data_IF_775630196988
#
_entry.id   IF_775630196988
#
_cell.length_a   1.000
_cell.length_b   1.000
_cell.length_c   1.000
_cell.angle_alpha   90.00
_cell.angle_beta   90.00
_cell.angle_gamma   90.00
#
_symmetry.space_group_name_H-M   'P 1'
#
loop_
_entity.id
_entity.type
_entity.pdbx_description
1 polymer ?
#
# COMPACT_ATOMS: atom_id res chain seq x y z
N UNK A 1 3.71 -16.36 -18.09
CA UNK A 1 4.10 -14.98 -17.20
C UNK A 1 4.09 -15.13 -16.24
N UNK A 2 5.27 -14.83 -14.87
CA UNK A 2 5.11 -14.99 -13.77
C UNK A 2 5.58 -13.76 -12.94
N UNK A 3 4.98 -13.45 -12.41
CA UNK A 3 5.21 -12.43 -11.19
C UNK A 3 6.44 -12.75 -10.04
N UNK A 4 7.23 -12.13 -10.18
CA UNK A 4 7.97 -11.85 -8.32
C UNK A 4 7.67 -10.43 -7.58
N UNK A 5 6.63 -11.05 -6.71
CA UNK A 5 6.01 -9.72 -6.14
C UNK A 5 6.16 -9.86 -4.33
N UNK A 6 7.27 -8.63 -4.71
CA UNK A 6 8.22 -7.84 -3.72
C UNK A 6 7.63 -6.51 -2.74
N UNK A 7 8.22 -7.23 -1.26
CA UNK A 7 7.73 -6.75 0.42
C UNK A 7 8.87 -6.98 1.14
N UNK A 8 9.76 -5.48 0.67
CA UNK A 8 11.04 -6.03 1.68
C UNK A 8 10.31 -5.76 3.31
N UNK A 9 10.50 -6.42 4.77
CA UNK A 9 10.82 -6.45 5.24
C UNK A 9 9.14 -7.00 6.13
N UNK A 10 8.37 -7.86 5.50
CA UNK A 10 7.14 -8.48 5.63
C UNK A 10 7.15 -8.68 7.14
N UNK A 11 8.24 -9.12 7.81
CA UNK A 11 7.98 -9.77 8.92
C UNK A 11 7.70 -8.44 10.18
N UNK A 12 8.19 -6.84 9.38
CA UNK A 12 7.45 -6.50 10.55
C UNK A 12 6.72 -5.10 10.15
N UNK A 13 6.23 -5.39 8.68
CA UNK A 13 4.99 -4.11 8.75
C UNK A 13 3.83 -5.03 7.95
N UNK A 14 3.86 -6.16 8.26
CA UNK A 14 2.64 -7.23 7.85
C UNK A 14 1.20 -7.03 8.25
N UNK A 15 1.08 -6.11 9.55
CA UNK A 15 -0.18 -5.62 9.73
C UNK A 15 -0.63 -4.57 9.62
N UNK A 16 0.42 -3.74 8.97
CA UNK A 16 0.03 -2.09 8.08
C UNK A 16 -1.07 -2.68 6.88
N UNK A 17 -1.65 -1.60 6.17
CA UNK A 17 -2.04 -0.96 5.34
C UNK A 17 -1.50 -1.83 4.24
N UNK A 18 0.14 -1.08 3.89
CA UNK A 18 0.44 -2.14 2.70
C UNK A 18 0.34 -3.56 3.15
N UNK A 19 1.10 -4.29 4.10
CA UNK A 19 0.81 -5.41 4.01
C UNK A 19 -0.70 -6.35 4.41
N UNK A 20 -1.81 -5.33 4.26
CA UNK A 20 -3.04 -6.18 3.56
C UNK A 20 -2.77 -5.81 2.23
N UNK A 21 -2.79 -4.97 1.87
CA UNK A 21 -2.84 -4.67 0.08
C UNK A 21 -1.62 -5.49 -0.44
N UNK A 22 -0.76 -6.27 -0.06
CA UNK A 22 0.40 -7.14 -0.52
C UNK A 22 -0.54 -8.43 -0.41
N UNK A 23 -0.77 -8.83 0.53
CA UNK A 23 -2.63 -10.43 0.81
C UNK A 23 -3.56 -10.13 0.11
N UNK A 24 -3.91 -8.56 -0.98
CA UNK A 24 -5.01 -8.96 -1.47
C UNK A 24 -3.97 -8.77 -3.04
N UNK A 25 -3.15 -8.30 -3.35
CA UNK A 25 -2.20 -8.54 -4.65
C UNK A 25 -2.06 -10.08 -5.16
N UNK A 26 -1.49 -11.00 -3.53
CA UNK A 26 -1.33 -12.00 -4.02
C UNK A 26 -2.81 -13.16 -4.03
N UNK A 27 -3.78 -12.80 -3.69
CA UNK A 27 -5.44 -13.26 -3.69
C UNK A 27 -5.71 -12.85 -5.36
N UNK A 28 -4.87 -11.78 -5.80
CA UNK A 28 -5.52 -11.05 -7.03
C UNK A 28 -5.13 -12.11 -8.09
N UNK A 29 -3.81 -12.05 -7.88
CA UNK A 29 -3.20 -12.99 -8.83
C UNK A 29 -3.36 -14.56 -8.71
N UNK A 30 -3.56 -14.97 -7.80
CA UNK A 30 -4.29 -16.30 -7.71
C UNK A 30 -5.58 -16.63 -8.34
N UNK A 31 -7.04 -15.55 -8.20
CA UNK A 31 -8.06 -15.54 -8.85
C UNK A 31 -7.59 -15.48 -10.18
N UNK A 32 -6.73 -14.74 -10.61
CA UNK A 32 -6.24 -14.72 -12.47
C UNK A 32 -5.76 -15.60 -12.93
N UNK A 33 -5.19 -16.39 -12.08
CA UNK A 33 -4.14 -17.62 -12.73
C UNK A 33 -2.98 -16.89 -13.12
N UNK A 34 -2.33 -16.19 -12.62
CA UNK A 34 -1.10 -15.74 -12.67
C UNK A 34 0.00 -16.08 -11.77
N UNK A 35 0.92 -16.77 -12.33
CA UNK A 35 1.72 -17.57 -11.59
C UNK A 35 2.40 -16.37 -10.71
N UNK A 36 3.27 -16.49 -9.54
CA UNK A 36 3.91 -15.22 -8.81
C UNK A 36 4.78 -16.54 -7.76
N UNK A 37 5.38 -15.50 -7.58
CA UNK A 37 6.64 -16.13 -6.18
C UNK A 37 6.63 -14.80 -5.65
N UNK A 38 7.23 -14.82 -4.20
CA UNK A 38 7.31 -14.15 -3.10
C UNK A 38 8.82 -14.05 -2.86
N UNK A 39 9.33 -15.47 -3.08
CA UNK A 39 10.87 -15.26 -2.58
C UNK A 39 11.87 -14.60 -3.65
N UNK A 40 12.55 -13.23 -3.19
CA UNK A 40 13.27 -12.63 -3.77
C UNK A 40 14.44 -13.38 -4.28
N UNK A 41 14.89 -14.67 -4.26
CA UNK A 41 16.09 -15.44 -4.66
C UNK A 41 16.02 -15.98 -6.32
N UNK A 42 14.14 -15.83 -6.48
CA UNK A 42 13.96 -16.78 -7.22
C UNK A 42 14.03 -15.57 -8.62
N UNK A 43 14.75 -16.17 -9.69
CA UNK A 43 15.18 -15.74 -10.71
C UNK A 43 14.12 -15.99 -12.43
N UNK A 44 13.82 -17.10 -11.74
CA UNK A 44 12.37 -17.34 -13.11
C UNK A 44 10.90 -16.52 -13.22
N UNK A 45 11.12 -15.25 -13.62
CA UNK A 45 10.04 -14.44 -13.53
C UNK A 45 10.08 -13.06 -14.49
N UNK A 46 9.16 -12.82 -15.25
CA UNK A 46 8.84 -11.39 -16.33
C UNK A 46 8.26 -10.51 -15.41
N UNK A 47 7.84 -10.53 -14.66
CA UNK A 47 8.17 -8.77 -14.33
C UNK A 47 8.10 -8.80 -12.50
N UNK A 48 8.87 -7.93 -12.04
CA UNK A 48 8.95 -7.44 -10.72
C UNK A 48 7.95 -6.61 -10.52
N UNK A 49 7.14 -7.07 -9.01
CA UNK A 49 5.87 -6.18 -8.49
C UNK A 49 6.60 -5.86 -7.29
N UNK A 50 6.73 -4.37 -7.17
CA UNK A 50 7.67 -3.78 -5.78
C UNK A 50 6.19 -3.31 -5.02
N UNK A 51 6.36 -3.06 -3.62
CA UNK A 51 5.72 -2.57 -2.71
C UNK A 51 6.37 -1.83 -1.84
N UNK A 52 7.51 -1.66 -1.47
CA UNK A 52 8.19 -1.24 -0.75
C UNK A 52 9.60 -0.26 -0.71
N UNK A 53 9.73 0.48 -0.14
CA UNK A 53 10.80 1.48 -0.61
C UNK A 53 12.16 1.84 -0.24
N UNK A 54 12.05 0.60 0.47
CA UNK A 54 13.73 0.67 1.45
C UNK A 54 15.26 0.12 0.57
N UNK A 55 16.06 0.19 1.61
CA UNK A 55 17.73 -0.46 0.52
C UNK A 55 17.75 -1.41 -0.24
N UNK A 56 16.72 -2.43 0.48
CA UNK A 56 17.18 -3.51 -0.66
C UNK A 56 16.10 -3.75 -1.83
N UNK A 57 14.93 -2.86 -1.73
CA UNK A 57 13.82 -2.60 -2.88
C UNK A 57 14.68 -1.52 -3.90
N UNK A 58 15.82 -0.94 -3.59
CA UNK A 58 16.29 -0.43 -4.84
C UNK A 58 16.88 -1.59 -5.31
N UNK A 59 18.31 -1.84 -4.58
CA UNK A 59 19.09 -3.08 -4.94
C UNK A 59 18.64 -4.69 -6.36
N UNK A 60 17.12 -4.88 -5.79
CA UNK A 60 16.08 -5.91 -6.45
C UNK A 60 15.64 -5.11 -7.70
N UNK A 61 15.11 -3.99 -7.76
CA UNK A 61 14.71 -3.26 -8.96
C UNK A 61 15.95 -2.77 -9.95
N UNK A 62 17.06 -2.96 -9.81
CA UNK A 62 18.52 -2.73 -10.46
C UNK A 62 18.85 -4.47 -10.86
N UNK A 63 18.69 -5.47 -10.24
CA UNK A 63 18.71 -6.47 -10.44
C UNK A 63 17.77 -6.88 -11.59
N UNK A 64 16.53 -6.60 -11.30
CA UNK A 64 15.71 -7.24 -12.11
C UNK A 64 15.60 -6.47 -13.66
N UNK A 65 16.39 -5.08 -13.67
CA UNK A 65 16.32 -4.40 -14.75
C UNK A 65 17.94 -4.42 -15.80
N UNK A 66 18.56 -5.14 -14.92
CA UNK A 66 20.19 -5.61 -15.69
C UNK A 66 19.75 -7.10 -16.40
N UNK A 67 18.72 -8.40 -15.41
CA UNK A 67 18.27 -9.19 -16.07
C UNK A 67 16.89 -9.05 -17.51
N UNK A 68 16.79 -7.52 -17.61
CA UNK A 68 15.82 -7.14 -18.98
C UNK A 68 13.97 -8.08 -18.46
N UNK A 69 14.07 -7.59 -16.77
CA UNK A 69 12.71 -7.77 -16.03
C UNK A 69 11.94 -6.53 -16.83
N UNK A 70 10.48 -6.76 -16.65
CA UNK A 70 10.01 -5.63 -16.14
C UNK A 70 9.81 -5.36 -14.97
N UNK A 71 9.67 -3.79 -14.20
CA UNK A 71 9.21 -3.22 -13.47
C UNK A 71 7.91 -2.78 -12.96
N UNK A 72 7.09 -2.91 -12.32
CA UNK A 72 5.88 -2.22 -11.88
C UNK A 72 6.16 -1.77 -10.31
N UNK A 73 6.12 -0.83 -10.44
CA UNK A 73 6.27 -0.42 -8.78
C UNK A 73 4.72 -0.10 -8.32
N UNK A 74 4.30 -0.89 -6.73
CA UNK A 74 3.11 0.02 -6.37
C UNK A 74 3.54 1.29 -5.19
N UNK A 75 3.23 1.94 -5.56
CA UNK A 75 3.68 3.67 -4.92
C UNK A 75 2.38 4.00 -3.71
N UNK A 76 2.83 3.44 -2.72
CA UNK A 76 2.41 3.25 -1.37
C UNK A 76 1.96 4.71 -0.43
N UNK A 77 2.79 5.28 -1.07
CA UNK A 77 4.02 6.55 0.21
C UNK A 77 4.29 8.09 -1.36
N UNK A 78 3.62 8.78 -0.79
CA UNK A 78 3.94 10.12 -0.75
C UNK A 78 4.62 10.69 0.12
N UNK A 79 5.43 11.72 -0.29
CA UNK A 79 6.08 12.82 0.75
C UNK A 79 4.75 13.56 1.35
N UNK A 80 3.50 13.68 1.11
CA UNK A 80 2.65 14.32 2.04
C UNK A 80 2.38 13.22 2.82
N UNK A 81 2.23 11.86 2.75
CA UNK A 81 2.02 10.79 3.55
C UNK A 81 2.90 10.62 4.60
N UNK A 82 4.20 10.71 4.16
CA UNK A 82 5.24 11.03 5.20
C UNK A 82 5.38 12.27 6.14
N UNK A 83 4.64 13.23 5.75
CA UNK A 83 4.48 14.81 6.90
C UNK A 83 3.72 14.77 7.92
N UNK A 84 4.11 14.90 8.58
CA UNK A 84 2.94 14.86 10.19
C UNK A 84 2.34 13.85 10.57
N UNK A 85 3.73 12.44 10.16
CA UNK A 85 3.83 10.88 10.99
C UNK A 85 4.46 10.74 12.36
N UNK A 86 5.45 11.94 12.26
CA UNK A 86 6.34 11.96 13.70
C UNK A 86 7.02 13.24 13.74
N UNK A 87 7.71 13.29 14.93
CA UNK A 87 8.62 14.18 15.38
C UNK A 87 10.21 14.39 14.13
N UNK A 88 9.83 15.62 13.49
CA UNK A 88 10.96 15.88 12.37
C UNK A 88 10.76 15.14 11.56
N UNK A 89 9.34 15.15 11.09
CA UNK A 89 9.30 13.70 9.35
C UNK A 89 8.96 15.31 8.77
N UNK A 90 8.27 16.39 8.91
CA UNK A 90 8.43 17.47 8.15
C UNK A 90 9.55 17.72 7.59
N UNK A 91 10.66 17.94 8.47
CA UNK A 91 12.66 18.16 7.98
C UNK A 91 12.66 17.04 6.85
N UNK A 92 12.37 16.15 6.91
CA UNK A 92 12.92 14.54 6.52
C UNK A 92 12.10 14.67 5.32
N UNK A 93 10.78 14.84 5.10
CA UNK A 93 9.77 14.72 3.84
C UNK A 93 10.60 14.87 2.39
N UNK A 94 11.39 16.20 2.29
CA UNK A 94 11.96 16.38 0.78
C UNK A 94 12.94 15.75 0.33
N UNK A 95 13.55 15.14 1.62
CA UNK A 95 14.46 13.91 1.45
C UNK A 95 13.96 12.46 0.69
N UNK A 96 12.88 12.23 2.10
CA UNK A 96 11.77 10.80 1.20
C UNK A 96 11.34 11.24 0.46
N UNK A 97 10.84 12.39 -0.79
CA UNK A 97 10.46 12.69 -1.64
C UNK A 97 11.42 12.30 -3.04
N UNK A 98 12.58 13.04 -3.07
CA UNK A 98 13.14 12.46 -3.76
C UNK A 98 13.77 11.18 -3.91
N UNK A 99 14.29 10.36 -2.23
CA UNK A 99 14.29 8.91 -2.28
C UNK A 99 13.27 7.97 -3.68
N UNK A 100 11.92 8.38 -2.79
CA UNK A 100 10.95 7.88 -3.78
C UNK A 100 10.58 8.39 -5.42
N UNK A 101 10.80 9.48 -5.88
CA UNK A 101 11.19 9.68 -7.29
C UNK A 101 12.04 9.04 -7.91
N UNK A 102 13.56 8.71 -6.47
CA UNK A 102 14.71 7.62 -7.73
C UNK A 102 14.32 6.19 -7.99
N UNK A 103 13.19 5.73 -6.66
CA UNK A 103 12.56 4.62 -7.26
C UNK A 103 11.67 4.55 -8.08
N UNK A 104 10.65 5.19 -7.92
CA UNK A 104 10.00 5.22 -8.42
C UNK A 104 10.06 5.49 -10.17
N UNK A 105 10.99 6.42 -10.48
CA UNK A 105 11.57 6.77 -11.80
C UNK A 105 12.10 5.17 -12.32
N UNK A 106 12.74 4.07 -11.95
CA UNK A 106 13.16 2.87 -12.11
C UNK A 106 12.22 1.75 -12.84
N UNK A 107 10.72 2.01 -12.54
CA UNK A 107 9.60 1.52 -13.12
C UNK A 107 9.62 1.41 -14.10
N UNK A 108 8.85 0.61 -14.79
CA UNK A 108 8.54 0.59 -16.19
C UNK A 108 6.92 1.22 -15.99
N UNK A 109 6.23 1.10 -15.16
CA UNK A 109 4.80 1.81 -14.72
C UNK A 109 4.89 1.34 -13.27
N UNK A 110 3.99 2.56 -12.88
CA UNK A 110 3.42 2.86 -11.39
C UNK A 110 1.70 2.12 -11.10
N UNK A 111 1.67 1.73 -10.16
CA UNK A 111 -0.07 1.70 -9.13
C UNK A 111 0.15 2.63 -8.13
N UNK A 112 -1.09 3.18 -8.46
CA UNK A 112 -1.07 4.42 -7.07
C UNK A 112 -2.35 3.75 -6.28
N UNK A 113 -2.89 3.57 -5.64
CA UNK A 113 -4.17 3.03 -4.68
C UNK A 113 -5.41 4.16 -5.06
N UNK A 114 -5.16 5.33 -5.31
CA UNK A 114 -6.10 6.36 -5.81
C UNK A 114 -5.69 7.33 -6.60
N UNK A 115 -7.29 7.62 -7.25
CA UNK A 115 -6.22 8.33 -8.72
C UNK A 115 -5.79 10.11 -7.57
N UNK A 116 -6.04 10.66 -6.50
CA UNK A 116 -5.54 11.29 -5.54
C UNK A 116 -3.50 11.11 -5.45
N UNK A 117 -4.02 9.67 -5.37
CA UNK A 117 -2.24 9.50 -4.86
C UNK A 117 -1.17 9.77 -6.54
N UNK A 118 -2.07 9.29 -7.72
CA UNK A 118 -1.73 9.18 -9.16
C UNK A 118 -0.99 10.59 -9.19
N UNK A 119 -2.02 11.73 -9.09
CA UNK A 119 -2.03 12.89 -8.75
C UNK A 119 -0.87 13.73 -8.67
N UNK A 120 -1.13 12.93 -7.03
CA UNK A 120 0.51 13.84 -6.52
C UNK A 120 1.66 13.14 -7.16
N UNK A 121 2.07 12.17 -7.46
CA UNK A 121 2.78 11.65 -7.88
C UNK A 121 3.28 12.06 -9.69
N UNK A 122 2.32 12.80 -10.24
CA UNK A 122 2.25 13.38 -11.71
C UNK A 122 3.10 14.83 -11.25
N UNK A 123 2.74 15.55 -9.98
CA UNK A 123 2.91 16.51 -9.65
C UNK A 123 4.06 16.69 -9.56
N UNK A 124 4.89 15.54 -9.11
CA UNK A 124 6.47 15.26 -8.68
C UNK A 124 7.47 15.62 -10.04
N UNK A 125 6.38 15.72 -11.38
CA UNK A 125 7.11 15.33 -12.35
C UNK A 125 7.35 14.01 -13.42
N UNK A 126 7.22 13.15 -12.61
CA UNK A 126 6.63 11.43 -12.75
C UNK A 126 5.88 11.98 -14.36
N UNK A 127 6.59 10.88 -15.21
CA UNK A 127 6.23 10.85 -17.04
C UNK A 127 6.15 9.38 -17.03
N UNK A 128 6.17 8.63 -16.57
CA UNK A 128 5.61 6.91 -16.70
C UNK A 128 3.87 6.71 -16.61
N UNK A 129 3.73 6.02 -17.21
CA UNK A 129 2.15 5.56 -17.19
C UNK A 129 2.08 5.18 -15.62
N UNK A 130 0.72 5.82 -14.76
CA UNK A 130 0.50 5.94 -13.34
C UNK A 130 -0.82 5.09 -13.43
N UNK A 131 -1.04 4.27 -13.03
CA UNK A 131 -2.28 3.79 -12.87
C UNK A 131 -3.07 3.82 -11.78
N UNK A 132 -4.11 4.04 -11.31
CA UNK A 132 -4.84 4.22 -10.00
C UNK A 132 -5.68 2.91 -10.08
N UNK A 133 -4.87 1.98 -9.38
CA UNK A 133 -6.11 0.92 -8.96
C UNK A 133 -5.71 0.68 -7.34
N UNK A 134 -7.62 0.24 -6.59
CA UNK A 134 -7.46 0.02 -5.55
C UNK A 134 -7.04 -1.03 -4.84
N UNK A 135 -6.42 -0.83 -3.66
CA UNK A 135 -5.82 -2.11 -3.18
C UNK A 135 -6.37 -3.77 -2.86
N UNK A 136 -7.76 -3.27 -3.31
CA UNK A 136 -9.02 -4.31 -2.71
C UNK A 136 -9.13 -3.94 -1.24
N UNK A 137 -10.39 -4.97 -1.37
CA UNK A 137 -11.50 -5.29 0.36
C UNK A 137 -11.89 -6.29 -0.42
N UNK A 138 -11.76 -7.56 0.69
CA UNK A 138 -12.54 -8.45 1.27
C UNK A 138 -13.95 -8.09 1.58
N UNK A 139 -14.87 -7.81 1.05
CA UNK A 139 -16.30 -7.66 1.08
C UNK A 139 -16.87 -9.00 1.53
N UNK A 140 -16.96 -10.19 1.43
CA UNK A 140 -17.14 -11.13 2.58
C UNK A 140 -16.70 -11.39 4.40
N UNK A 141 -15.76 -10.04 4.44
CA UNK A 141 -15.74 -9.82 6.20
C UNK A 141 -17.09 -8.53 6.59
N UNK A 142 -17.47 -7.83 5.71
CA UNK A 142 -18.16 -6.72 6.21
C UNK A 142 -19.49 -7.11 5.31
N UNK A 143 -20.24 -8.42 4.96
CA UNK A 143 -21.39 -8.65 5.38
C UNK A 143 -21.75 -8.63 6.40
N UNK A 144 -23.27 -8.20 6.04
CA UNK A 144 -24.22 -7.67 7.27
C UNK A 144 -24.34 -8.76 7.96
N UNK A 145 -24.05 -8.74 9.48
CA UNK A 145 -24.28 -9.66 10.19
C UNK A 145 -25.47 -9.22 11.71
N UNK A 146 -26.43 -9.93 11.60
CA UNK A 146 -27.81 -9.36 12.67
C UNK A 146 -27.19 -9.65 14.02
N UNK A 147 -26.39 -10.11 14.07
CA UNK A 147 -26.33 -11.30 15.51
C UNK A 147 -25.35 -10.29 15.77
N UNK A 148 -23.79 -10.04 15.14
CA UNK A 148 -23.12 -9.55 15.57
C UNK A 148 -23.23 -7.97 16.18
N UNK A 149 -24.14 -7.44 14.89
CA UNK A 149 -24.38 -6.31 15.38
C UNK A 149 -25.37 -5.89 16.47
N UNK A 150 -26.31 -6.94 16.71
CA UNK A 150 -27.27 -6.86 18.31
C UNK A 150 -26.03 -7.52 19.54
N UNK A 151 -25.10 -8.19 19.74
CA UNK A 151 -24.34 -8.47 20.13
C UNK A 151 -23.26 -7.36 20.56
N UNK A 152 -22.41 -6.59 19.68
CA UNK A 152 -21.75 -5.66 19.73
C UNK A 152 -22.50 -3.83 20.35
N UNK A 153 -23.40 -3.45 19.96
CA UNK A 153 -24.46 -2.97 20.31
C UNK A 153 -24.67 -3.22 21.95
N UNK A 154 -24.90 -4.50 22.20
CA UNK A 154 -25.26 -4.88 23.72
C UNK A 154 -23.89 -4.77 24.52
N UNK A 155 -22.80 -5.36 23.96
CA UNK A 155 -21.37 -4.94 24.51
C UNK A 155 -21.14 -3.41 24.87
N UNK A 156 -21.29 -2.85 23.76
CA UNK A 156 -20.84 -0.94 23.85
C UNK A 156 -22.14 -0.34 24.90
N UNK A 157 -23.24 -0.93 25.49
CA UNK A 157 -24.40 -0.10 26.45
C UNK A 157 -25.00 0.47 24.99
N UNK A 158 -24.92 0.44 23.29
CA UNK A 158 -25.59 1.24 22.38
C UNK A 158 -26.98 1.10 22.51
N UNK A 159 -28.15 2.01 22.53
CA UNK A 159 -29.78 1.15 22.32
C UNK A 159 -30.06 1.59 21.16
N UNK A 160 -30.80 0.88 20.07
CA UNK A 160 -31.64 0.37 19.06
C UNK A 160 -31.54 2.16 18.46
N UNK A 161 -32.18 3.16 18.94
CA UNK A 161 -31.80 4.34 18.76
C UNK A 161 -30.89 5.44 18.66
N UNK A 162 -29.96 5.03 19.35
CA UNK A 162 -28.90 5.75 18.97
C UNK A 162 -28.08 5.61 17.67
N UNK A 163 -27.45 7.17 17.06
CA UNK A 163 -26.73 7.23 16.02
C UNK A 163 -25.60 6.79 16.66
N UNK A 164 -24.58 6.09 15.51
CA UNK A 164 -23.04 5.57 15.61
C UNK A 164 -22.09 6.42 14.78
N UNK A 165 -21.45 6.98 15.25
CA UNK A 165 -20.58 7.91 14.67
C UNK A 165 -18.54 7.06 15.33
N UNK A 166 -18.39 6.36 14.07
CA UNK A 166 -17.24 5.57 13.91
C UNK A 166 -15.84 6.14 13.76
N UNK A 167 -15.04 6.34 14.19
CA UNK A 167 -13.30 6.75 13.79
C UNK A 167 -12.23 5.47 13.68
N UNK A 168 -12.26 4.86 12.70
CA UNK A 168 -10.93 4.07 12.93
C UNK A 168 -9.47 4.18 12.27
N UNK A 169 -8.68 4.05 12.95
CA UNK A 169 -7.56 4.55 12.73
C UNK A 169 -6.25 4.77 13.91
N UNK A 170 -5.40 5.10 13.73
CA UNK A 170 -3.98 4.81 14.86
C UNK A 170 -4.34 6.40 15.20
N UNK A 171 -3.88 6.47 16.54
CA UNK A 171 -3.60 7.80 16.97
C UNK A 171 -2.80 8.95 16.60
N UNK A 172 -2.57 9.46 15.59
CA UNK A 172 -1.91 9.95 14.81
C UNK A 172 -2.86 11.13 14.65
N UNK A 173 -2.35 12.66 14.63
CA UNK A 173 -2.29 14.13 14.51
C UNK A 173 -2.96 13.78 12.49
N UNK A 174 -2.55 13.25 11.89
CA UNK A 174 -2.61 13.00 10.17
C UNK A 174 -3.92 12.44 10.14
N UNK A 175 -4.23 11.58 10.97
CA UNK A 175 -5.56 10.73 10.83
C UNK A 175 -6.63 11.59 11.23
N UNK A 176 -6.98 12.56 11.64
CA UNK A 176 -7.98 13.79 12.06
C UNK A 176 -8.39 12.82 13.62
N UNK A 177 -7.74 12.18 13.95
CA UNK A 177 -8.60 11.68 15.50
C UNK A 177 -9.13 12.26 16.64
N UNK A 178 -8.19 14.03 16.49
CA UNK A 178 -8.07 15.04 17.76
C UNK A 178 -9.46 16.13 17.06
N UNK A 179 -9.63 15.75 16.07
CA UNK A 179 -10.81 16.61 15.47
C UNK A 179 -12.11 15.91 15.35
N UNK A 180 -11.84 14.39 15.45
CA UNK A 180 -13.63 13.93 15.54
C UNK A 180 -13.96 13.68 16.86
N UNK A 181 -13.09 13.96 18.23
CA UNK A 181 -13.75 13.65 19.62
C UNK A 181 -14.38 15.07 20.01
#
# INVERSE_FOLDING_TARGET
MKVLLYFEGENVISKSGIGRAFKHQQRALQSAGIAYTTDPWDNDYDILHINTYYMNSDAIVRHARENGKKVIYHAHSTEEDFRNSFTFSNVLAPGVKVWLMHLYNQADALITPTPYARNILQSYGIQLPIFPVSNGIDLKRYEHNVDKIVAYRRYFGIRPEDKVVLGVGLYFHRKGIVDFV
#
